data_IF_815697373091
#
_entry.id   IF_815697373091
#
_cell.length_a   1.000
_cell.length_b   1.000
_cell.length_c   1.000
_cell.angle_alpha   90.00
_cell.angle_beta   90.00
_cell.angle_gamma   90.00
#
_symmetry.space_group_name_H-M   'P 1'
#
loop_
_entity.id
_entity.type
_entity.pdbx_description
1 polymer ?
#
# COMPACT_ATOMS: atom_id res chain seq x y z
N UNK A 1 -27.43 -3.15 6.35
CA UNK A 1 -26.49 -4.46 6.28
C UNK A 1 -25.35 -3.05 5.16
N UNK A 2 -24.96 -2.50 5.02
CA UNK A 2 -23.81 -1.84 4.32
C UNK A 2 -22.48 -2.05 5.05
N UNK A 3 -22.57 -1.76 6.56
CA UNK A 3 -21.81 -1.86 7.58
C UNK A 3 -20.94 -3.06 7.41
N UNK A 4 -22.02 -4.22 7.28
CA UNK A 4 -21.02 -5.47 7.85
C UNK A 4 -20.52 -6.20 6.19
N UNK A 5 -21.10 -5.40 5.21
CA UNK A 5 -20.15 -5.99 3.84
C UNK A 5 -18.37 -5.25 3.77
N UNK A 6 -18.59 -4.04 4.64
CA UNK A 6 -17.52 -3.22 4.31
C UNK A 6 -16.24 -3.84 5.38
N UNK A 7 -16.85 -4.20 6.61
CA UNK A 7 -15.99 -4.68 7.62
C UNK A 7 -15.76 -6.39 7.43
N UNK A 8 -16.26 -7.04 6.43
CA UNK A 8 -15.79 -8.38 5.65
C UNK A 8 -14.83 -7.89 5.01
N UNK A 9 -15.12 -6.84 4.03
CA UNK A 9 -13.86 -6.56 2.97
C UNK A 9 -12.32 -6.44 3.35
N UNK A 10 -12.54 -5.34 4.60
CA UNK A 10 -11.52 -5.22 4.94
C UNK A 10 -10.60 -6.36 5.63
N UNK A 11 -11.49 -7.24 6.53
CA UNK A 11 -10.82 -8.39 6.82
C UNK A 11 -10.27 -9.64 5.63
N UNK A 12 -11.18 -9.36 4.25
CA UNK A 12 -10.49 -10.79 3.86
C UNK A 12 -9.02 -9.54 2.39
N UNK A 13 -9.00 -8.56 2.45
CA UNK A 13 -8.15 -7.79 2.24
C UNK A 13 -7.03 -7.54 2.98
N UNK A 14 -7.00 -7.77 4.36
CA UNK A 14 -6.05 -7.71 5.44
C UNK A 14 -5.28 -9.44 5.59
N UNK A 15 -6.00 -10.38 5.09
CA UNK A 15 -5.96 -11.58 4.96
C UNK A 15 -4.82 -11.62 3.82
N UNK A 16 -5.00 -10.70 2.57
CA UNK A 16 -4.19 -10.82 1.19
C UNK A 16 -4.82 -11.56 0.21
N UNK A 17 -6.08 -11.63 0.83
CA UNK A 17 -7.21 -12.15 -0.42
C UNK A 17 -6.79 -11.25 -1.28
N UNK A 18 -7.31 -12.01 -2.77
CA UNK A 18 -7.13 -11.26 -4.00
C UNK A 18 -8.43 -10.47 -4.27
N UNK A 19 -7.91 -9.10 -4.84
CA UNK A 19 -8.60 -7.89 -4.52
C UNK A 19 -10.00 -8.13 -6.00
N UNK A 20 -9.60 -9.04 -6.90
CA UNK A 20 -10.46 -9.25 -8.30
C UNK A 20 -11.62 -10.30 -7.61
N UNK A 21 -11.33 -11.50 -6.37
CA UNK A 21 -11.93 -12.14 -6.20
C UNK A 21 -12.97 -11.30 -4.73
N UNK A 22 -12.51 -10.53 -4.24
CA UNK A 22 -13.12 -9.79 -3.13
C UNK A 22 -13.98 -8.48 -4.21
N UNK A 23 -13.53 -8.31 -4.92
CA UNK A 23 -14.54 -7.24 -6.00
C UNK A 23 -15.79 -7.74 -6.62
N UNK A 24 -16.09 -8.88 -6.31
CA UNK A 24 -16.74 -10.21 -7.16
C UNK A 24 -17.79 -10.30 -6.11
N UNK A 25 -17.37 -10.38 -4.93
CA UNK A 25 -18.35 -10.67 -3.75
C UNK A 25 -19.09 -9.54 -3.24
N UNK A 26 -18.35 -8.39 -3.92
CA UNK A 26 -18.94 -7.02 -3.13
C UNK A 26 -20.32 -6.54 -4.62
N UNK A 27 -20.09 -7.09 -5.89
CA UNK A 27 -21.09 -6.92 -6.77
C UNK A 27 -20.51 -5.61 -7.08
N UNK A 28 -19.09 -5.27 -7.31
CA UNK A 28 -18.27 -3.72 -7.45
C UNK A 28 -16.73 -4.35 -8.39
N UNK A 29 -16.87 -3.14 -8.77
CA UNK A 29 -15.92 -3.21 -10.09
C UNK A 29 -14.34 -3.36 -9.05
N UNK A 30 -13.39 -3.51 -9.82
CA UNK A 30 -11.78 -3.63 -9.08
C UNK A 30 -11.55 -2.27 -8.55
N UNK A 31 -11.85 -1.35 -9.76
CA UNK A 31 -11.09 0.11 -9.27
C UNK A 31 -12.20 0.50 -8.20
N UNK A 32 -13.51 0.31 -7.76
CA UNK A 32 -14.28 0.83 -6.65
C UNK A 32 -13.33 0.51 -5.75
N UNK A 33 -13.23 -0.99 -5.64
CA UNK A 33 -12.88 -1.48 -4.54
C UNK A 33 -11.33 -1.25 -4.14
N UNK A 34 -9.96 -0.99 -5.34
CA UNK A 34 -9.17 -0.18 -4.81
C UNK A 34 -9.21 1.21 -4.17
N UNK A 35 -9.78 2.01 -4.90
CA UNK A 35 -10.69 3.71 -4.52
C UNK A 35 -10.74 3.64 -2.46
N UNK A 36 -11.88 2.16 -2.46
CA UNK A 36 -11.90 2.50 -1.25
C UNK A 36 -10.91 1.69 -0.08
N UNK A 37 -10.35 0.83 -0.71
CA UNK A 37 -9.46 0.10 0.51
C UNK A 37 -8.18 0.46 0.10
N UNK A 38 -7.75 1.21 -0.95
CA UNK A 38 -6.78 1.84 -1.12
C UNK A 38 -5.39 1.55 0.50
N UNK A 39 -5.97 2.15 1.22
CA UNK A 39 -5.36 2.39 2.68
C UNK A 39 -4.92 1.20 3.40
N UNK A 40 -5.72 0.28 3.31
CA UNK A 40 -5.51 -1.09 3.40
C UNK A 40 -4.56 -1.50 2.63
N UNK A 41 -4.54 -1.52 1.50
CA UNK A 41 -3.64 -2.58 0.24
C UNK A 41 -2.15 -2.13 0.35
N UNK A 42 -1.68 -0.48 0.52
CA UNK A 42 -0.38 0.07 0.33
C UNK A 42 0.03 0.96 1.09
N UNK A 43 -0.55 1.19 2.38
CA UNK A 43 -0.29 1.77 4.26
C UNK A 43 1.27 2.14 3.66
N UNK A 44 2.07 0.44 3.55
CA UNK A 44 3.48 1.04 3.85
C UNK A 44 4.06 0.80 2.17
N UNK A 45 3.17 1.40 1.38
CA UNK A 45 4.50 1.77 -0.03
C UNK A 45 3.91 3.06 -0.50
N UNK A 46 2.81 3.65 -0.11
CA UNK A 46 2.15 5.13 -0.34
C UNK A 46 2.82 5.87 0.60
N UNK A 47 3.15 5.50 1.95
CA UNK A 47 4.07 5.90 2.59
C UNK A 47 5.31 6.45 2.69
N UNK A 48 5.85 5.68 1.92
CA UNK A 48 7.37 5.69 1.55
C UNK A 48 7.07 6.40 0.17
N UNK A 49 6.83 6.20 -0.78
CA UNK A 49 6.15 7.32 -1.54
C UNK A 49 6.23 8.27 -1.88
N UNK A 50 5.72 8.44 -0.66
CA UNK A 50 5.53 10.14 -0.11
C UNK A 50 6.36 10.77 0.66
N UNK A 51 7.33 9.80 1.14
CA UNK A 51 8.30 10.27 1.73
C UNK A 51 9.26 10.48 0.54
N UNK A 52 9.75 9.74 -0.63
CA UNK A 52 10.30 9.71 -1.60
C UNK A 52 9.24 11.35 -2.55
N UNK A 53 8.72 11.68 -2.52
CA UNK A 53 8.28 13.27 -3.10
C UNK A 53 8.58 14.14 -2.05
N UNK A 54 8.79 14.15 -0.46
CA UNK A 54 9.00 14.99 0.43
C UNK A 54 10.44 15.19 -0.02
N UNK A 55 11.71 13.95 0.04
CA UNK A 55 12.72 14.18 0.12
C UNK A 55 13.24 14.88 -1.22
N UNK A 56 12.46 15.11 -2.26
CA UNK A 56 12.65 15.44 -3.49
C UNK A 56 12.60 16.89 -3.34
N UNK A 57 11.34 17.07 -2.97
CA UNK A 57 11.21 19.08 -2.30
C UNK A 57 12.52 19.44 -1.46
N UNK A 58 13.06 18.90 -0.72
CA UNK A 58 13.74 19.62 0.26
C UNK A 58 15.22 19.10 0.52
N UNK A 59 15.14 18.34 -0.88
CA UNK A 59 16.72 18.31 -1.80
C UNK A 59 17.52 17.10 -0.81
N UNK A 60 17.13 16.46 -0.20
CA UNK A 60 17.45 15.25 0.75
C UNK A 60 17.68 13.80 -0.05
N UNK A 61 18.66 13.56 0.35
CA UNK A 61 19.36 12.38 -0.26
C UNK A 61 18.19 11.11 -0.18
N UNK A 62 17.36 11.18 -0.99
CA UNK A 62 16.19 9.92 -1.15
C UNK A 62 16.75 8.55 -0.85
N UNK A 63 16.25 7.92 -0.17
CA UNK A 63 16.92 6.49 0.66
C UNK A 63 16.18 5.71 -0.84
N UNK A 64 17.34 4.83 -1.05
CA UNK A 64 16.73 3.83 -2.05
C UNK A 64 16.25 2.71 -1.44
N UNK A 65 14.73 2.26 -1.56
CA UNK A 65 14.64 1.40 -1.00
C UNK A 65 14.68 0.14 -1.45
N UNK A 66 15.39 -0.63 -1.77
CA UNK A 66 15.41 -1.75 -2.73
C UNK A 66 14.73 -2.68 -1.93
N UNK A 67 13.44 -3.01 -2.14
CA UNK A 67 12.44 -4.41 -1.61
C UNK A 67 13.28 -5.54 -1.90
N UNK A 68 13.71 -6.19 -0.80
CA UNK A 68 14.29 -7.62 -0.95
C UNK A 68 13.87 -8.76 0.02
N UNK A 69 12.97 -9.25 -0.23
CA UNK A 69 12.34 -10.32 0.78
C UNK A 69 11.37 -9.82 1.54
N UNK A 70 10.95 -8.91 0.84
CA UNK A 70 9.69 -7.77 1.84
C UNK A 70 10.41 -7.69 3.28
N UNK A 71 11.74 -7.41 2.87
CA UNK A 71 12.38 -6.54 4.44
C UNK A 71 13.40 -5.42 3.77
N UNK A 72 12.42 -4.15 4.01
CA UNK A 72 13.22 -3.12 4.19
C UNK A 72 14.42 -2.83 4.74
N UNK A 73 15.23 -2.68 3.54
CA UNK A 73 16.95 -2.93 3.99
C UNK A 73 17.59 -1.27 3.50
N UNK A 74 17.49 -0.55 4.28
CA UNK A 74 18.00 0.49 4.05
C UNK A 74 19.64 0.78 4.14
N UNK A 75 20.08 0.55 3.19
CA UNK A 75 21.71 0.62 3.08
C UNK A 75 22.00 2.08 3.01
N UNK A 76 22.68 2.85 4.16
CA UNK A 76 23.31 4.12 4.18
C UNK A 76 24.90 3.98 3.84
N UNK A 77 25.59 4.37 2.93
CA UNK A 77 26.94 5.01 2.20
C UNK A 77 27.42 6.09 3.09
N UNK A 78 28.55 5.85 3.85
CA UNK A 78 29.21 7.48 4.24
C UNK A 78 29.61 7.90 2.89
N UNK A 79 29.69 9.13 2.53
CA UNK A 79 30.71 9.44 1.13
C UNK A 79 31.75 9.73 1.81
N UNK A 80 32.91 9.27 1.14
CA UNK A 80 34.24 10.19 1.43
C UNK A 80 34.49 11.21 0.92
#
# INVERSE_FOLDING_TARGET
>A
MRQTRHTAATQWIMAGLNIKFVAMQLDDTVGTVLKHYAKWIDEQGSKAEMDKLKARRTGSKIPETRIVNNVVEVKNYPCM
#
